data_IF_527440834553
#
_entry.id   IF_527440834553
#
_cell.length_a   1.000
_cell.length_b   1.000
_cell.length_c   1.000
_cell.angle_alpha   90.00
_cell.angle_beta   90.00
_cell.angle_gamma   90.00
#
_symmetry.space_group_name_H-M   'P 1'
#
loop_
_entity.id
_entity.type
_entity.pdbx_description
1 polymer ?
#
# COMPACT_ATOMS: atom_id res chain seq x y z
N UNK A 1 -12.84 7.06 -5.18
CA UNK A 1 -12.05 6.06 -4.16
C UNK A 1 -11.12 6.45 -3.10
N UNK A 2 -11.55 6.34 -1.84
CA UNK A 2 -10.55 6.95 -0.68
C UNK A 2 -9.75 6.12 -0.71
N UNK A 3 -8.59 6.69 -0.14
CA UNK A 3 -7.16 5.82 0.01
C UNK A 3 -7.50 4.38 0.93
N UNK A 4 -8.45 4.44 2.09
CA UNK A 4 -8.16 3.62 2.58
C UNK A 4 -9.12 2.46 1.47
N UNK A 5 -10.17 2.86 1.18
CA UNK A 5 -10.70 2.04 0.57
C UNK A 5 -10.34 1.05 -0.16
N UNK A 6 -9.34 1.70 -1.07
CA UNK A 6 -8.17 0.91 -2.38
C UNK A 6 -7.20 -0.12 -1.62
N UNK A 7 -7.34 0.21 -0.03
CA UNK A 7 -6.62 -0.63 0.44
C UNK A 7 -7.26 -2.12 1.11
N UNK A 8 -8.52 -1.15 2.05
CA UNK A 8 -9.21 -2.67 2.81
C UNK A 8 -10.73 -2.44 2.39
N UNK A 9 -11.13 -1.37 1.05
CA UNK A 9 -12.18 -1.60 0.90
C UNK A 9 -12.80 -3.19 0.00
N UNK A 10 -14.06 -3.73 -0.09
CA UNK A 10 -14.49 -4.50 -0.51
C UNK A 10 -13.80 -5.12 -1.94
N UNK A 11 -13.22 -4.06 -3.05
CA UNK A 11 -12.68 -4.27 -3.85
C UNK A 11 -10.70 -3.68 -3.83
N UNK A 12 -10.76 -3.46 -2.09
CA UNK A 12 -9.18 -3.33 -2.12
C UNK A 12 -8.27 -4.16 -2.21
N UNK A 13 -7.03 -3.92 -2.01
CA UNK A 13 -5.71 -4.50 -2.71
C UNK A 13 -5.71 -5.43 -1.38
N UNK A 14 -5.88 -5.47 -0.15
CA UNK A 14 -6.03 -6.62 0.86
C UNK A 14 -6.76 -8.00 1.02
N UNK A 15 -7.70 -6.76 0.11
CA UNK A 15 -9.38 -7.86 0.09
C UNK A 15 -8.82 -9.05 -1.42
N UNK A 16 -8.63 -8.26 -2.23
CA UNK A 16 -7.77 -9.34 -3.29
C UNK A 16 -6.39 -10.54 -3.07
N UNK A 17 -6.11 -9.72 -1.83
CA UNK A 17 -4.43 -10.80 -1.76
C UNK A 17 -4.82 -11.87 -0.35
N UNK A 18 -6.24 -11.46 0.25
CA UNK A 18 -6.68 -12.54 1.58
C UNK A 18 -7.87 -13.44 0.65
N UNK A 19 -8.22 -13.15 -0.31
CA UNK A 19 -9.71 -13.82 -0.62
C UNK A 19 -9.24 -14.90 -1.83
N UNK A 20 -8.88 -14.10 -2.71
CA UNK A 20 -8.27 -14.28 -4.04
C UNK A 20 -6.68 -14.68 -4.15
N UNK A 21 -5.94 -14.51 -3.27
CA UNK A 21 -4.54 -15.20 -3.49
C UNK A 21 -3.77 -14.47 -4.28
N UNK A 22 -4.14 -13.10 -4.98
CA UNK A 22 -3.98 -12.56 -6.39
C UNK A 22 -3.61 -11.24 -5.72
N UNK A 23 -3.03 -10.53 -6.94
CA UNK A 23 -1.59 -9.55 -6.56
C UNK A 23 -2.50 -8.57 -7.37
N UNK A 24 -3.69 -7.48 -7.21
CA UNK A 24 -4.05 -6.57 -8.39
C UNK A 24 -3.16 -5.81 -8.54
N UNK A 25 -2.73 -5.16 -9.62
CA UNK A 25 -1.35 -4.72 -10.20
C UNK A 25 -2.56 -3.07 -10.11
N UNK A 26 -3.61 -2.99 -10.82
CA UNK A 26 -4.02 -1.67 -10.92
C UNK A 26 -4.65 -0.88 -9.77
N UNK A 27 -5.28 -1.79 -8.92
CA UNK A 27 -5.04 -1.24 -7.42
C UNK A 27 -3.99 -0.82 -6.71
N UNK A 28 -2.92 -1.73 -7.36
CA UNK A 28 -1.29 -1.05 -6.65
C UNK A 28 -1.03 -0.07 -7.12
N UNK A 29 -1.01 0.17 -8.34
CA UNK A 29 -0.97 1.59 -9.49
C UNK A 29 -1.67 2.58 -8.77
N UNK A 30 -2.97 2.46 -8.47
CA UNK A 30 -3.87 3.40 -8.30
C UNK A 30 -2.93 3.85 -6.67
N UNK A 31 -2.46 3.16 -5.44
CA UNK A 31 -2.14 3.19 -3.93
C UNK A 31 -0.87 4.12 -4.13
N UNK A 32 -0.32 3.85 -5.51
CA UNK A 32 1.45 4.08 -5.59
C UNK A 32 1.11 5.73 -6.06
N UNK A 33 0.20 5.79 -7.22
CA UNK A 33 -0.13 7.33 -7.65
C UNK A 33 -0.75 8.16 -6.65
N UNK A 34 -1.62 7.92 -5.99
CA UNK A 34 -1.96 8.35 -4.63
C UNK A 34 -1.02 8.70 -3.35
N UNK A 35 -0.37 7.95 -3.00
CA UNK A 35 1.19 8.65 -2.45
C UNK A 35 1.79 9.15 -3.34
N UNK A 36 2.57 9.48 -4.54
CA UNK A 36 3.54 10.55 -4.95
C UNK A 36 2.76 11.51 -4.94
N UNK A 37 1.13 11.88 -5.17
CA UNK A 37 0.49 13.18 -6.12
C UNK A 37 0.61 13.58 -4.35
N UNK A 38 0.49 12.80 -3.17
CA UNK A 38 -0.07 13.29 -2.12
C UNK A 38 1.67 13.86 -1.29
N UNK A 39 2.41 13.00 -1.96
CA UNK A 39 4.16 13.27 -1.42
C UNK A 39 4.40 14.52 -1.00
N UNK A 40 4.27 15.47 -2.10
CA UNK A 40 4.90 16.46 -2.24
C UNK A 40 4.19 17.58 -1.04
N UNK A 41 2.91 17.68 -1.03
CA UNK A 41 1.84 17.69 -0.21
C UNK A 41 2.16 17.86 1.33
N UNK A 42 2.81 16.38 1.85
CA UNK A 42 2.76 16.20 2.79
C UNK A 42 4.02 16.34 3.29
N UNK A 43 5.46 16.36 2.73
CA UNK A 43 6.49 17.30 2.73
C UNK A 43 6.53 18.60 2.53
N UNK A 44 5.76 19.65 2.35
CA UNK A 44 5.88 21.01 2.33
C UNK A 44 4.94 21.11 3.59
N UNK A 45 4.04 20.34 3.68
CA UNK A 45 3.11 21.14 5.03
C UNK A 45 3.78 20.12 6.58
N UNK A 46 4.10 19.55 6.33
CA UNK A 46 4.52 18.30 7.43
C UNK A 46 4.01 17.70 7.75
N UNK A 47 2.60 17.75 7.48
CA UNK A 47 1.45 17.19 8.18
C UNK A 47 1.03 15.88 6.93
N UNK A 48 0.49 14.50 7.74
CA UNK A 48 0.22 13.47 7.08
C UNK A 48 -1.25 13.42 7.62
N UNK A 49 -2.48 13.58 7.17
CA UNK A 49 -3.59 12.92 7.89
C UNK A 49 -3.98 11.40 8.49
N UNK A 50 -3.96 11.40 9.82
CA UNK A 50 -4.08 10.63 10.00
C UNK A 50 -4.49 9.14 9.29
N UNK A 51 -6.33 9.63 9.02
CA UNK A 51 -6.19 8.46 8.36
C UNK A 51 -5.71 7.62 7.14
N UNK A 52 -4.38 8.57 6.34
CA UNK A 52 -4.05 8.03 5.31
C UNK A 52 -2.71 6.98 5.68
N UNK A 53 -1.78 7.80 6.96
CA UNK A 53 -1.08 7.18 8.14
C UNK A 53 -1.26 5.74 7.99
N UNK A 54 -2.46 5.81 8.83
CA UNK A 54 -3.25 4.30 9.20
C UNK A 54 -3.62 3.46 8.00
N UNK A 55 -3.90 3.93 7.11
CA UNK A 55 -3.83 2.92 6.14
C UNK A 55 -3.16 2.61 5.26
N UNK A 56 -1.54 3.62 5.87
CA UNK A 56 -0.36 2.72 4.65
C UNK A 56 0.57 2.24 5.79
N UNK A 57 0.13 1.71 7.11
CA UNK A 57 0.73 1.22 7.81
C UNK A 57 -0.33 0.40 7.71
N UNK A 58 -1.27 0.11 8.05
CA UNK A 58 -2.22 -1.61 7.68
C UNK A 58 -1.84 -2.43 6.58
N UNK A 59 -1.30 -1.29 5.41
CA UNK A 59 -1.25 -1.60 3.82
C UNK A 59 0.38 -3.04 4.44
N UNK A 60 1.62 -1.87 4.74
CA UNK A 60 2.66 -2.24 5.13
C UNK A 60 3.08 -3.14 5.83
N UNK A 61 1.92 -3.64 7.22
CA UNK A 61 1.70 -4.85 8.01
C UNK A 61 1.14 -6.13 7.33
N UNK A 62 -0.25 -5.84 6.52
CA UNK A 62 -0.46 -6.74 5.96
C UNK A 62 -0.09 -7.21 4.87
N UNK A 63 0.76 -6.54 3.97
CA UNK A 63 1.86 -7.32 3.37
C UNK A 63 3.11 -7.74 3.88
N UNK A 64 3.71 -7.29 5.17
CA UNK A 64 4.82 -7.78 5.62
C UNK A 64 4.55 -9.49 6.48
N UNK A 65 3.06 -9.35 6.72
CA UNK A 65 2.68 -10.37 7.59
C UNK A 65 2.87 -12.09 6.33
N UNK A 66 3.21 -11.72 5.21
CA UNK A 66 3.08 -12.78 4.41
C UNK A 66 2.19 -13.88 4.66
N UNK A 67 1.94 -14.69 3.50
CA UNK A 67 1.28 -15.81 3.52
C UNK A 67 1.82 -17.22 3.04
N UNK A 68 1.65 -18.32 3.54
CA UNK A 68 1.56 -19.69 2.90
C UNK A 68 0.58 -19.53 1.65
N UNK A 69 0.12 -19.49 1.76
CA UNK A 69 -0.97 -19.70 0.12
C UNK A 69 -0.65 -19.02 -0.92
N UNK A 70 0.50 -17.72 -0.98
CA UNK A 70 0.59 -16.81 -2.02
C UNK A 70 1.43 -18.00 -2.82
N UNK A 71 1.63 -17.54 -4.44
CA UNK A 71 2.00 -18.49 -5.45
C UNK A 71 3.78 -17.35 -4.43
N UNK A 72 4.96 -18.49 -5.44
CA UNK A 72 5.88 -17.36 -5.51
C UNK A 72 5.97 -16.26 -6.30
N UNK A 73 5.23 -16.15 -7.09
CA UNK A 73 4.91 -15.12 -8.36
C UNK A 73 4.01 -13.60 -7.36
N UNK A 74 3.21 -14.02 -6.59
CA UNK A 74 2.64 -13.28 -6.11
C UNK A 74 3.52 -12.67 -4.55
N UNK A 75 3.94 -13.39 -3.73
CA UNK A 75 5.21 -13.52 -2.70
C UNK A 75 6.00 -12.09 -3.15
N UNK A 76 6.88 -12.26 -4.19
CA UNK A 76 7.78 -11.47 -4.97
C UNK A 76 7.00 -10.25 -5.04
N UNK A 77 5.83 -10.08 -5.83
CA UNK A 77 5.67 -9.03 -6.05
C UNK A 77 5.10 -8.17 -4.99
N UNK A 78 4.80 -8.81 -3.46
CA UNK A 78 3.92 -8.19 -2.43
C UNK A 78 5.04 -7.84 -1.71
N UNK A 79 6.71 -8.37 -1.95
CA UNK A 79 7.41 -8.01 -1.40
C UNK A 79 8.40 -6.97 -2.33
N UNK A 80 8.24 -6.87 -3.41
CA UNK A 80 8.66 -5.51 -4.06
C UNK A 80 7.50 -4.44 -4.05
N UNK A 81 6.51 -4.42 -3.33
CA UNK A 81 5.36 -3.51 -3.00
C UNK A 81 5.73 -2.97 -1.63
N UNK A 82 5.87 -3.68 -1.26
CA UNK A 82 6.53 -3.36 0.42
C UNK A 82 7.49 -2.79 0.24
N UNK A 83 8.70 -3.04 -0.50
CA UNK A 83 10.08 -1.85 -0.33
C UNK A 83 9.74 -0.51 -1.14
N UNK A 84 8.63 -0.74 -2.17
CA UNK A 84 8.69 0.42 -2.78
C UNK A 84 7.92 1.80 -2.12
N UNK A 85 6.67 0.99 -1.13
CA UNK A 85 6.01 2.08 -0.06
C UNK A 85 7.27 2.38 0.88
N UNK A 86 7.86 1.83 1.63
CA UNK A 86 8.71 1.89 2.53
C UNK A 86 9.63 2.86 2.07
N UNK A 87 10.81 2.90 0.89
CA UNK A 87 10.85 3.75 -0.10
C UNK A 87 10.42 5.48 0.06
N UNK A 88 9.19 5.57 -0.68
CA UNK A 88 8.08 6.45 -0.34
C UNK A 88 8.00 6.93 0.56
N UNK A 89 7.97 6.49 2.09
CA UNK A 89 7.53 6.97 3.25
C UNK A 89 9.17 7.67 3.69
N UNK A 90 10.36 6.42 3.37
CA UNK A 90 11.90 7.00 3.93
C UNK A 90 11.78 8.60 3.74
N UNK A 91 11.10 9.08 2.04
CA UNK A 91 11.60 10.40 1.64
C UNK A 91 10.49 11.66 2.62
N UNK A 92 9.69 10.98 3.13
CA UNK A 92 9.01 12.03 4.18
C UNK A 92 9.54 12.09 4.95
N UNK A 93 10.80 11.33 5.70
CA UNK A 93 11.81 11.50 7.12
C UNK A 93 12.83 12.57 6.60
N UNK A 94 13.07 12.62 5.55
CA UNK A 94 13.96 13.63 4.98
C UNK A 94 13.79 15.24 4.34
#
# INVERSE_FOLDING_TARGET
MSFSDMIVGERGLLVELRCHNSFNEKIYTDIINYLNEHLSEWKSTGFIPVADAVSMFNLIDALSGGSQFWSEEVELRVEDAVFEIQEIISTLEE
#
